data_IF_676324652362
#
_entry.id   IF_676324652362
#
_cell.length_a   1.000
_cell.length_b   1.000
_cell.length_c   1.000
_cell.angle_alpha   90.00
_cell.angle_beta   90.00
_cell.angle_gamma   90.00
#
_symmetry.space_group_name_H-M   'P 1'
#
loop_
_entity.id
_entity.type
_entity.pdbx_description
1 polymer ?
#
# COMPACT_ATOMS: atom_id res chain seq x y z
N UNK A 1 6.41 33.66 7.95
CA UNK A 1 6.09 33.14 6.04
C UNK A 1 5.12 32.33 5.85
N UNK A 2 4.74 32.11 4.71
CA UNK A 2 3.69 30.58 4.88
C UNK A 2 4.02 29.80 5.49
N UNK A 3 5.41 29.09 5.59
CA UNK A 3 5.77 27.47 6.48
C UNK A 3 5.40 28.05 8.05
N UNK A 4 5.94 29.48 8.19
CA UNK A 4 5.83 29.73 9.86
C UNK A 4 4.33 29.55 9.98
N UNK A 5 3.67 29.71 9.36
CA UNK A 5 1.94 30.17 9.48
C UNK A 5 1.39 28.64 9.46
N UNK A 6 2.06 27.93 8.48
CA UNK A 6 1.53 26.32 8.43
C UNK A 6 2.27 25.72 10.09
N UNK A 7 3.53 25.88 10.51
CA UNK A 7 3.95 25.47 11.51
C UNK A 7 3.13 25.27 13.11
N UNK A 8 3.15 27.02 12.99
CA UNK A 8 2.17 27.95 14.06
C UNK A 8 0.83 27.28 14.19
N UNK A 9 0.42 27.04 13.29
CA UNK A 9 -1.15 25.78 13.32
C UNK A 9 -1.10 24.80 13.30
N UNK A 10 -0.09 24.05 13.63
CA UNK A 10 0.30 22.48 13.76
C UNK A 10 -0.09 21.73 14.91
N UNK A 11 -0.86 21.11 15.45
CA UNK A 11 -1.29 20.10 16.73
C UNK A 11 -0.29 18.85 17.12
N UNK A 12 0.58 19.02 17.54
CA UNK A 12 0.81 17.58 18.67
C UNK A 12 0.10 16.82 18.97
N UNK A 13 0.03 15.89 18.56
CA UNK A 13 -1.08 14.70 18.82
C UNK A 13 -0.23 13.47 19.87
N UNK A 14 -0.59 12.97 20.65
CA UNK A 14 -0.39 12.25 21.59
C UNK A 14 -0.89 10.86 21.19
N UNK A 15 -1.91 10.50 20.46
CA UNK A 15 -2.54 9.66 19.97
C UNK A 15 -1.54 8.76 18.38
N UNK A 16 -0.85 9.78 18.26
CA UNK A 16 -0.21 9.58 16.93
C UNK A 16 1.11 8.71 17.42
N UNK A 17 1.83 9.30 18.52
CA UNK A 17 2.46 8.47 19.17
C UNK A 17 2.89 7.39 19.72
N UNK A 18 1.55 7.40 20.36
CA UNK A 18 0.89 6.18 20.85
C UNK A 18 0.42 4.53 19.85
N UNK A 19 0.11 5.50 18.07
CA UNK A 19 -0.46 4.39 17.39
C UNK A 19 0.58 3.96 16.92
N UNK A 20 1.68 4.81 16.09
CA UNK A 20 2.59 4.24 15.80
C UNK A 20 4.15 3.31 16.22
N UNK A 21 4.01 3.25 17.96
CA UNK A 21 4.44 2.65 18.64
C UNK A 21 3.77 1.44 18.76
N UNK A 22 2.93 1.03 18.59
CA UNK A 22 2.32 -0.74 19.12
C UNK A 22 1.00 -1.24 17.56
N UNK A 23 2.25 -0.86 16.48
CA UNK A 23 2.11 -1.63 15.49
C UNK A 23 1.59 -3.13 15.57
N UNK A 24 0.10 -2.92 14.42
CA UNK A 24 -0.39 -4.48 14.85
C UNK A 24 0.33 -5.52 14.05
N UNK A 25 1.26 -5.43 13.03
CA UNK A 25 1.75 -6.34 12.82
C UNK A 25 2.70 -7.08 13.39
N UNK A 26 3.26 -6.17 14.68
CA UNK A 26 4.11 -7.15 15.66
C UNK A 26 3.19 -7.75 16.49
N UNK A 27 2.18 -7.79 17.02
CA UNK A 27 1.42 -8.69 17.16
C UNK A 27 0.47 -9.71 17.18
N UNK A 28 0.46 -9.42 15.86
CA UNK A 28 -1.00 -10.31 15.49
C UNK A 28 -0.19 -11.73 14.50
N UNK A 29 -0.96 -12.57 15.07
CA UNK A 29 -1.07 -13.75 14.54
C UNK A 29 -1.23 -13.85 12.52
N UNK A 30 -1.13 -14.76 11.84
CA UNK A 30 -1.00 -14.73 10.50
C UNK A 30 -3.21 -14.78 10.08
N UNK A 31 -3.16 -16.06 11.13
CA UNK A 31 -4.91 -16.18 11.23
C UNK A 31 -5.76 -14.81 11.32
N UNK A 32 -5.70 -14.52 12.20
CA UNK A 32 -6.01 -12.91 12.99
C UNK A 32 -5.99 -11.74 11.60
N UNK A 33 -5.14 -11.61 10.74
CA UNK A 33 -4.55 -11.11 9.93
C UNK A 33 -4.83 -11.10 8.42
N UNK A 34 -4.89 -12.75 8.31
CA UNK A 34 -5.78 -13.00 7.20
C UNK A 34 -7.44 -12.58 6.96
N UNK A 35 -7.80 -13.09 8.40
CA UNK A 35 -9.31 -13.14 8.55
C UNK A 35 -9.94 -11.50 9.20
N UNK A 36 -9.23 -10.50 9.12
CA UNK A 36 -9.56 -9.00 8.92
C UNK A 36 -9.23 -8.21 7.75
N UNK A 37 -8.59 -8.79 6.50
CA UNK A 37 -8.65 -8.67 5.22
C UNK A 37 -9.57 -9.50 3.71
N UNK A 38 -9.21 -10.84 4.64
CA UNK A 38 -10.01 -11.73 3.60
C UNK A 38 -11.88 -11.87 4.29
N UNK A 39 -12.67 -10.91 4.49
CA UNK A 39 -13.68 -11.18 4.66
C UNK A 39 -14.89 -10.43 3.36
N UNK A 40 -15.59 -11.50 3.50
CA UNK A 40 -16.83 -11.55 2.65
C UNK A 40 -17.01 -10.27 1.96
N UNK A 41 -17.10 -9.35 3.17
CA UNK A 41 -17.87 -7.64 2.37
C UNK A 41 -16.92 -7.52 1.60
N UNK A 42 -15.18 -7.54 2.04
CA UNK A 42 -14.62 -7.03 1.28
C UNK A 42 -14.27 -7.56 0.36
N UNK A 43 -14.54 -8.81 -0.33
CA UNK A 43 -14.40 -9.56 -1.72
C UNK A 43 -15.58 -8.65 -2.47
N UNK A 44 -16.78 -8.95 -2.11
CA UNK A 44 -17.93 -8.58 -2.65
C UNK A 44 -18.03 -7.10 -2.88
N UNK A 45 -17.42 -5.95 -1.93
CA UNK A 45 -17.15 -4.97 -2.21
C UNK A 45 -15.90 -4.69 -3.35
N UNK A 46 -15.37 -5.71 -3.70
CA UNK A 46 -13.96 -5.56 -4.53
C UNK A 46 -14.48 -5.59 -5.70
N UNK A 47 -15.40 -7.06 -6.47
CA UNK A 47 -16.42 -7.15 -7.37
C UNK A 47 -16.94 -6.30 -7.78
N UNK A 48 -17.65 -5.13 -6.77
CA UNK A 48 -18.49 -4.14 -7.32
C UNK A 48 -17.34 -2.78 -7.56
N UNK A 49 -16.52 -2.94 -7.22
CA UNK A 49 -15.17 -2.03 -7.44
C UNK A 49 -14.79 -2.09 -9.31
N UNK A 50 -14.51 -3.17 -9.23
CA UNK A 50 -13.99 -3.83 -10.75
C UNK A 50 -15.07 -3.81 -11.94
N UNK A 51 -16.14 -4.38 -11.47
CA UNK A 51 -17.32 -3.80 -12.38
C UNK A 51 -16.88 -2.38 -12.38
N UNK A 52 -17.41 -1.54 -11.72
CA UNK A 52 -17.55 0.12 -11.90
C UNK A 52 -16.53 0.70 -12.52
N UNK A 53 -15.39 0.30 -12.38
CA UNK A 53 -14.00 0.65 -12.57
C UNK A 53 -13.10 -0.24 -13.85
N UNK A 54 -14.08 -1.24 -14.59
CA UNK A 54 -13.33 -1.91 -15.41
C UNK A 54 -12.54 -1.36 -16.54
N UNK A 55 -12.93 -0.37 -17.06
CA UNK A 55 -12.12 -0.08 -18.39
C UNK A 55 -11.02 0.50 -17.71
N UNK A 56 -11.01 1.00 -16.68
CA UNK A 56 -9.51 1.88 -16.15
C UNK A 56 -8.81 0.87 -15.76
N UNK A 57 -9.32 0.24 -15.04
CA UNK A 57 -8.34 -1.50 -14.32
C UNK A 57 -8.11 -2.53 -15.54
N UNK A 58 -8.61 -2.57 -16.62
CA UNK A 58 -7.76 -2.92 -17.95
C UNK A 58 -7.24 -2.58 -19.18
N UNK A 59 -7.16 -0.90 -18.96
CA UNK A 59 -6.48 -0.08 -19.47
C UNK A 59 -5.08 -0.29 -18.63
N UNK A 60 -5.24 0.21 -17.19
CA UNK A 60 -3.68 -0.18 -16.57
C UNK A 60 -3.02 -1.24 -16.27
N UNK A 61 -4.09 -2.71 -16.34
CA UNK A 61 -3.40 -3.94 -16.67
C UNK A 61 -2.47 -4.00 -17.63
N UNK A 62 -3.06 -3.70 -19.26
CA UNK A 62 -2.23 -3.45 -20.31
C UNK A 62 -1.37 -2.94 -20.37
N UNK A 63 -1.31 -1.92 -19.66
CA UNK A 63 -0.37 -0.83 -19.62
C UNK A 63 1.04 -1.06 -18.68
N UNK A 64 0.86 -1.38 -17.67
CA UNK A 64 1.82 -1.83 -16.61
C UNK A 64 1.96 -3.31 -15.97
N UNK A 65 1.31 -4.28 -16.64
CA UNK A 65 1.65 -5.52 -17.20
C UNK A 65 0.77 -5.93 -15.60
N UNK A 66 0.27 -5.25 -14.15
CA UNK A 66 -0.21 -5.33 -12.66
C UNK A 66 -1.62 -5.95 -12.93
N UNK A 67 -2.15 -7.19 -12.89
CA UNK A 67 -3.51 -7.35 -12.60
C UNK A 67 -4.37 -6.44 -12.13
N UNK A 68 -5.44 -6.75 -12.53
CA UNK A 68 -6.31 -5.53 -12.18
C UNK A 68 -7.51 -6.07 -10.70
N UNK A 69 -7.12 -7.57 -11.00
CA UNK A 69 -7.15 -7.84 -9.04
C UNK A 69 -6.02 -7.82 -8.17
N UNK A 70 -5.09 -7.39 -8.30
CA UNK A 70 -4.01 -6.94 -7.56
C UNK A 70 -4.16 -5.87 -7.05
N UNK A 71 -4.50 -5.06 -7.85
CA UNK A 71 -4.58 -2.95 -7.71
C UNK A 71 -5.84 -2.77 -7.16
N UNK A 72 -6.86 -3.75 -7.46
CA UNK A 72 -8.21 -3.53 -6.30
C UNK A 72 -7.77 -4.18 -5.26
N UNK A 73 -6.86 -5.02 -4.99
CA UNK A 73 -6.65 -6.03 -3.43
C UNK A 73 -6.13 -4.74 -2.84
N UNK A 74 -5.04 -4.01 -3.14
CA UNK A 74 -4.35 -2.92 -2.37
C UNK A 74 -5.44 -1.65 -2.39
N UNK A 75 -6.58 -1.22 -3.28
CA UNK A 75 -7.21 -0.50 -3.19
C UNK A 75 -8.34 -1.03 -1.76
N UNK A 76 -8.78 -2.03 -1.68
CA UNK A 76 -9.29 -2.70 -1.07
C UNK A 76 -8.92 -2.94 0.57
N UNK A 77 -7.12 -3.12 1.02
CA UNK A 77 -6.69 -3.27 2.05
C UNK A 77 -6.44 -2.13 2.72
N UNK A 78 -5.70 -1.09 1.71
CA UNK A 78 -5.71 0.50 1.97
C UNK A 78 -6.63 1.07 2.55
N UNK A 79 -7.81 1.44 1.77
CA UNK A 79 -8.67 1.90 2.30
C UNK A 79 -10.17 1.64 2.28
N UNK A 80 -10.37 0.63 1.95
CA UNK A 80 -11.40 0.22 2.07
C UNK A 80 -12.27 0.32 0.48
N UNK A 81 -11.24 0.57 -0.56
CA UNK A 81 -11.83 1.03 -1.90
C UNK A 81 -12.54 2.32 -1.53
N UNK A 82 -11.52 3.37 -1.20
CA UNK A 82 -11.80 4.67 -1.12
C UNK A 82 -12.57 5.04 0.06
N UNK A 83 -13.14 4.21 1.09
CA UNK A 83 -14.35 4.43 2.29
C UNK A 83 -13.58 5.24 3.30
N UNK A 84 -12.26 4.70 3.52
CA UNK A 84 -11.40 5.22 4.80
C UNK A 84 -10.03 5.84 4.22
N UNK A 85 -9.83 7.32 3.93
CA UNK A 85 -8.68 7.64 3.64
C UNK A 85 -7.68 7.86 4.95
N UNK A 86 -8.14 8.02 6.16
CA UNK A 86 -7.36 8.48 7.21
C UNK A 86 -8.29 9.42 7.44
N UNK A 87 -8.04 10.15 9.31
CA UNK A 87 -9.04 11.01 9.68
C UNK A 87 -8.22 12.32 10.52
N UNK A 88 -6.66 12.37 10.17
CA UNK A 88 -5.68 12.84 10.93
C UNK A 88 -4.95 14.03 9.97
N UNK A 89 -5.06 14.96 10.36
CA UNK A 89 -4.31 16.28 9.43
C UNK A 89 -2.90 15.46 9.02
N UNK A 90 -2.64 15.59 7.91
CA UNK A 90 -1.38 14.78 7.23
C UNK A 90 0.11 15.45 8.27
N UNK A 91 0.00 17.25 8.06
CA UNK A 91 0.61 18.17 8.73
C UNK A 91 0.90 18.34 10.03
N UNK A 92 -0.47 17.67 10.84
CA UNK A 92 0.14 17.49 12.26
C UNK A 92 0.93 15.57 12.66
N UNK A 93 0.40 14.56 11.86
CA UNK A 93 0.95 13.72 11.76
C UNK A 93 2.55 14.06 11.77
N UNK A 94 2.79 14.33 10.68
CA UNK A 94 4.31 14.42 10.15
C UNK A 94 4.96 15.72 10.95
N UNK A 95 4.71 16.36 11.77
CA UNK A 95 5.64 17.09 12.77
C UNK A 95 5.42 16.71 13.86
N UNK A 96 4.52 15.80 14.66
CA UNK A 96 4.41 15.06 15.78
C UNK A 96 5.47 13.88 15.99
N UNK A 97 5.65 13.31 14.41
CA UNK A 97 6.57 11.87 14.21
C UNK A 97 7.92 12.58 14.04
N UNK A 98 7.88 13.64 13.09
CA UNK A 98 9.56 14.38 13.55
C UNK A 98 9.67 14.88 13.99
N UNK A 99 9.55 15.38 15.06
CA UNK A 99 10.22 16.03 16.38
C UNK A 99 9.96 15.52 17.19
N UNK A 100 9.22 14.33 17.48
CA UNK A 100 8.61 13.83 18.96
C UNK A 100 8.32 12.55 18.96
N UNK A 101 8.98 11.61 17.58
CA UNK A 101 9.27 10.00 17.15
C UNK A 101 10.86 10.00 17.23
N UNK A 102 11.82 9.88 17.86
CA UNK A 102 13.11 9.43 17.72
C UNK A 102 13.35 8.54 16.66
N UNK A 103 12.82 7.57 17.06
CA UNK A 103 13.20 5.97 16.23
C UNK A 103 13.04 6.60 14.80
N UNK A 104 12.33 7.15 14.09
CA UNK A 104 12.20 8.15 12.70
C UNK A 104 11.94 9.24 12.76
N UNK A 105 12.47 10.03 13.13
CA UNK A 105 12.24 11.29 13.04
C UNK A 105 13.04 12.10 11.41
N UNK A 106 13.73 11.70 11.46
CA UNK A 106 14.68 11.64 9.92
C UNK A 106 13.98 11.62 8.78
N UNK A 107 13.09 10.07 8.85
CA UNK A 107 12.41 9.77 7.86
C UNK A 107 10.96 10.81 8.15
N UNK A 108 10.50 11.07 8.93
CA UNK A 108 9.29 11.69 8.96
C UNK A 108 9.66 13.07 8.21
N UNK A 109 10.61 13.68 8.86
CA UNK A 109 11.32 15.23 8.45
C UNK A 109 11.43 15.39 6.96
N UNK A 110 11.94 14.02 6.40
CA UNK A 110 12.05 14.08 4.66
C UNK A 110 10.74 14.32 4.29
N UNK A 111 9.64 13.33 4.50
CA UNK A 111 8.32 13.22 4.56
C UNK A 111 7.44 14.96 4.68
N UNK A 112 8.25 15.60 5.44
CA UNK A 112 7.01 17.18 5.90
C UNK A 112 7.79 17.84 4.62
N UNK A 113 9.06 17.75 4.61
CA UNK A 113 9.42 18.39 3.28
C UNK A 113 8.80 17.95 2.18
N UNK A 114 8.75 16.57 1.62
CA UNK A 114 7.90 16.74 0.58
C UNK A 114 6.45 16.79 0.21
N UNK A 115 5.94 16.52 1.74
CA UNK A 115 4.21 17.32 1.70
C UNK A 115 4.29 18.92 1.33
N UNK A 116 5.37 19.53 2.36
CA UNK A 116 5.29 21.27 1.73
C UNK A 116 5.24 21.55 0.18
N UNK A 117 6.68 20.22 -0.67
CA UNK A 117 6.57 20.87 -1.76
C UNK A 117 5.39 19.70 -2.60
N UNK A 118 4.83 18.69 -2.29
CA UNK A 118 3.55 17.98 -2.85
C UNK A 118 2.43 19.25 -3.05
N UNK A 119 1.98 19.59 -1.51
CA UNK A 119 1.06 20.79 -1.43
C UNK A 119 1.03 21.93 -2.49
N UNK A 120 2.13 22.90 -2.56
CA UNK A 120 2.55 23.73 -3.59
C UNK A 120 2.53 22.97 -5.02
N UNK A 121 3.00 22.20 -4.98
CA UNK A 121 3.03 21.30 -7.08
C UNK A 121 1.61 21.10 -7.10
N UNK A 122 0.34 21.01 -6.26
CA UNK A 122 -0.77 20.30 -6.97
C UNK A 122 -1.63 21.47 -6.45
N UNK A 123 -1.38 22.56 -5.73
CA UNK A 123 -2.24 24.00 -5.47
C UNK A 123 -3.72 23.31 -4.44
N UNK A 124 -2.72 22.33 -3.24
CA UNK A 124 -4.02 22.11 -2.30
C UNK A 124 -3.49 22.46 -0.80
N UNK A 125 -4.67 22.46 -0.09
CA UNK A 125 -4.86 23.36 0.93
C UNK A 125 -3.80 22.49 1.96
N UNK A 126 -2.76 22.61 2.72
CA UNK A 126 -1.86 21.95 3.51
C UNK A 126 -2.55 21.55 4.47
N UNK A 127 -3.27 22.66 5.42
CA UNK A 127 -4.20 22.34 6.15
C UNK A 127 -5.27 21.53 6.34
N UNK A 128 -5.94 21.33 5.10
CA UNK A 128 -7.46 20.28 4.88
C UNK A 128 -6.99 19.04 5.01
N UNK A 129 -5.88 18.40 3.85
CA UNK A 129 -5.06 17.41 3.78
C UNK A 129 -5.19 16.58 5.11
N UNK A 130 -6.10 15.30 4.55
CA UNK A 130 -6.10 14.27 5.63
C UNK A 130 -5.64 13.01 5.31
N UNK A 131 -5.21 12.05 5.95
CA UNK A 131 -4.61 11.02 6.22
C UNK A 131 -4.53 9.79 7.58
N UNK A 132 -3.66 8.91 7.14
CA UNK A 132 -3.78 8.05 8.58
C UNK A 132 -2.57 8.22 9.80
N UNK A 133 -2.61 8.13 10.44
CA UNK A 133 -1.68 8.26 11.53
C UNK A 133 0.11 8.57 10.89
N UNK A 134 0.09 8.12 9.81
CA UNK A 134 1.89 8.17 9.87
C UNK A 134 2.02 9.04 8.54
N UNK A 135 0.90 9.54 7.82
CA UNK A 135 0.91 10.43 7.08
C UNK A 135 0.81 9.82 5.67
N UNK A 136 0.04 8.76 5.51
CA UNK A 136 -0.17 8.34 4.19
C UNK A 136 -1.84 8.83 3.48
N UNK A 137 -1.59 9.11 2.39
CA UNK A 137 -2.87 9.59 2.01
C UNK A 137 -3.51 8.92 0.66
N UNK A 138 -4.81 9.62 1.03
CA UNK A 138 -5.59 9.05 -0.28
C UNK A 138 -5.89 7.85 -0.77
N UNK A 139 -6.53 7.18 -1.99
CA UNK A 139 -6.59 5.61 -1.96
C UNK A 139 -6.14 4.65 -1.68
N UNK A 140 -4.81 5.26 -2.36
CA UNK A 140 -3.74 4.20 -1.86
C UNK A 140 -2.73 4.13 -1.02
N UNK A 141 -3.09 5.28 0.10
CA UNK A 141 -2.63 5.16 1.48
C UNK A 141 -1.18 5.50 0.65
N UNK A 142 -0.65 6.92 -0.36
CA UNK A 142 0.85 6.84 -0.62
C UNK A 142 1.37 8.11 0.57
N UNK A 143 2.83 7.75 1.06
CA UNK A 143 3.41 8.76 1.47
C UNK A 143 3.73 10.00 1.29
N UNK A 144 4.03 10.75 1.08
CA UNK A 144 4.24 12.39 0.35
C UNK A 144 5.30 12.34 -0.31
N UNK A 145 6.47 11.60 -0.55
CA UNK A 145 7.47 11.43 -1.39
C UNK A 145 7.36 10.53 -2.15
N UNK A 146 6.14 9.50 -1.99
CA UNK A 146 5.56 8.38 -3.29
C UNK A 146 4.58 8.97 -3.92
N UNK A 147 4.06 9.74 -3.42
CA UNK A 147 2.70 10.68 -4.04
C UNK A 147 3.97 11.50 -5.11
N UNK A 148 4.68 11.93 -4.98
CA UNK A 148 5.36 13.07 -5.60
C UNK A 148 6.18 12.27 -6.83
N UNK A 149 6.60 10.94 -6.40
CA UNK A 149 7.54 10.26 -7.28
C UNK A 149 6.56 9.31 -8.42
N UNK A 150 5.52 8.87 -7.91
CA UNK A 150 4.68 7.50 -8.47
C UNK A 150 3.30 7.88 -9.17
N UNK A 151 2.69 9.02 -8.70
CA UNK A 151 1.45 9.21 -8.57
C UNK A 151 1.60 9.94 -10.27
N UNK A 152 0.41 9.58 -10.92
CA UNK A 152 0.40 10.27 -12.45
C UNK A 152 -1.20 10.56 -12.64
N UNK A 153 -1.32 11.42 -13.06
CA UNK A 153 -2.68 11.78 -14.08
C UNK A 153 -3.42 11.09 -15.06
N UNK A 154 -4.32 9.84 -14.87
CA UNK A 154 -4.26 8.77 -15.22
C UNK A 154 -5.68 9.08 -15.69
N UNK A 155 -6.33 9.90 -15.33
CA UNK A 155 -7.87 10.41 -16.50
C UNK A 155 -7.17 11.88 -17.58
N UNK A 156 -6.48 12.03 -17.29
CA UNK A 156 -6.18 13.46 -18.19
C UNK A 156 -6.57 14.25 -17.98
N UNK A 157 -6.84 15.10 -16.77
CA UNK A 157 -7.69 16.01 -16.13
C UNK A 157 -6.65 17.14 -15.89
N UNK A 158 -5.24 16.84 -16.07
CA UNK A 158 -3.99 17.38 -15.62
C UNK A 158 -3.25 17.71 -13.94
N UNK A 159 -4.02 16.92 -13.53
CA UNK A 159 -3.70 16.69 -11.72
C UNK A 159 -3.83 14.78 -11.78
N UNK A 160 -2.39 14.68 -11.03
CA UNK A 160 -2.51 13.25 -10.24
C UNK A 160 -3.25 13.54 -9.15
N UNK A 161 -4.60 13.40 -8.67
CA UNK A 161 -5.20 12.99 -7.99
C UNK A 161 -5.82 11.88 -7.33
N UNK A 162 -4.95 11.72 -6.16
CA UNK A 162 -5.15 10.45 -5.22
C UNK A 162 -6.25 10.60 -4.20
N UNK A 163 -6.74 11.76 -4.13
CA UNK A 163 -8.26 11.75 -3.04
C UNK A 163 -9.24 11.83 -3.33
N UNK A 164 -9.37 12.42 -4.55
CA UNK A 164 -10.98 11.82 -5.33
C UNK A 164 -11.40 11.18 -6.20
N UNK A 165 -9.94 11.58 -7.10
CA UNK A 165 -9.91 10.36 -9.06
C UNK A 165 -9.54 8.75 -8.85
N UNK A 166 -10.66 8.13 -8.89
CA UNK A 166 -10.42 6.83 -8.69
C UNK A 166 -9.35 5.93 -10.02
N UNK A 167 -9.59 7.04 -11.13
CA UNK A 167 -8.50 6.37 -12.22
C UNK A 167 -7.28 6.99 -11.87
N UNK A 168 -6.61 7.77 -11.77
CA UNK A 168 -5.41 8.28 -10.88
C UNK A 168 -4.91 7.38 -9.95
N UNK A 169 -5.83 6.95 -9.07
CA UNK A 169 -5.28 5.79 -7.78
C UNK A 169 -5.13 4.98 -8.35
N UNK A 170 -5.80 4.32 -9.48
CA UNK A 170 -5.78 2.78 -10.28
C UNK A 170 -4.81 3.11 -10.61
N UNK A 171 -4.16 3.80 -11.62
CA UNK A 171 -3.06 4.21 -12.13
C UNK A 171 -2.13 4.10 -11.56
N UNK A 172 -1.79 5.33 -10.49
CA UNK A 172 -0.55 5.27 -9.59
C UNK A 172 -0.16 3.99 -9.10
N UNK A 173 -1.21 2.97 -8.00
CA UNK A 173 -0.96 1.81 -7.90
C UNK A 173 -0.29 0.83 -8.92
N UNK A 174 -0.59 0.77 -9.98
CA UNK A 174 -0.14 -0.12 -11.08
C UNK A 174 1.14 1.08 -11.55
N UNK A 175 1.35 2.05 -11.88
CA UNK A 175 2.75 2.89 -11.51
C UNK A 175 3.73 2.31 -11.18
N UNK A 176 3.16 2.46 -9.75
CA UNK A 176 4.06 1.99 -8.53
C UNK A 176 4.41 0.83 -8.08
N UNK A 177 4.02 0.12 -8.58
CA UNK A 177 4.44 -1.29 -8.60
C UNK A 177 4.91 -1.65 -9.78
N UNK A 178 4.83 -1.55 -11.10
CA UNK A 178 5.57 -1.39 -12.63
C UNK A 178 6.87 -0.97 -12.31
N UNK A 179 7.38 0.50 -11.58
CA UNK A 179 9.02 0.42 -11.41
C UNK A 179 9.51 0.31 -10.40
N UNK A 180 8.94 -0.26 -9.34
CA UNK A 180 9.47 -1.64 -8.06
C UNK A 180 9.70 -3.09 -8.71
N UNK A 181 9.29 -3.10 -9.83
CA UNK A 181 9.94 -3.98 -10.33
C UNK A 181 8.88 -5.15 -10.98
N UNK A 182 7.63 -5.16 -10.86
CA UNK A 182 6.48 -6.07 -10.99
C UNK A 182 6.90 -6.63 -12.80
N UNK A 183 6.52 -7.73 -12.87
CA UNK A 183 6.52 -8.56 -14.04
C UNK A 183 5.62 -8.86 -14.63
N UNK A 184 5.10 -8.61 -15.66
CA UNK A 184 3.68 -8.85 -16.52
C UNK A 184 4.21 -10.69 -16.45
N UNK A 185 2.52 -11.08 -16.12
CA UNK A 185 2.90 -12.54 -16.09
C UNK A 185 3.48 -13.24 -15.08
N UNK A 186 4.66 -12.71 -14.59
CA UNK A 186 5.20 -13.23 -13.18
C UNK A 186 4.04 -13.69 -12.45
N UNK A 187 4.90 -14.61 -11.21
CA UNK A 187 4.16 -15.02 -10.29
C UNK A 187 3.99 -13.93 -9.35
N UNK A 188 2.99 -14.43 -7.92
CA UNK A 188 3.66 -13.48 -6.42
C UNK A 188 4.10 -14.41 -6.11
N UNK A 189 3.67 -15.82 -5.55
CA UNK A 189 4.39 -16.63 -4.58
C UNK A 189 4.09 -17.79 -5.61
N UNK A 190 5.31 -18.83 -5.02
CA UNK A 190 5.19 -20.46 -5.51
C UNK A 190 4.81 -21.06 -3.91
N UNK A 191 3.68 -22.10 -4.32
CA UNK A 191 3.55 -23.50 -3.04
C UNK A 191 4.68 -23.93 -2.87
N UNK A 192 5.71 -24.49 -1.37
CA UNK A 192 6.43 -24.97 -0.95
C UNK A 192 6.29 -25.91 0.33
N UNK A 193 7.39 -26.81 0.63
CA UNK A 193 7.39 -27.66 1.04
C UNK A 193 8.48 -27.79 1.90
N UNK A 194 8.82 -28.42 3.19
CA UNK A 194 9.67 -27.78 4.73
C UNK A 194 10.66 -28.12 3.73
N UNK A 195 11.13 -29.34 3.23
CA UNK A 195 12.46 -29.41 2.83
C UNK A 195 12.88 -28.64 0.85
N UNK A 196 11.87 -28.15 0.80
CA UNK A 196 12.09 -27.09 -0.95
C UNK A 196 12.91 -25.95 -0.22
N UNK A 197 11.89 -25.17 1.26
CA UNK A 197 12.51 -24.17 1.75
C UNK A 197 13.98 -24.41 1.85
N UNK A 198 14.40 -24.82 2.65
CA UNK A 198 15.33 -25.25 2.77
C UNK A 198 16.59 -25.66 1.85
N UNK A 199 16.08 -25.90 0.90
CA UNK A 199 17.35 -26.46 -0.34
C UNK A 199 17.64 -24.99 -1.28
N UNK A 200 16.35 -24.16 -1.31
CA UNK A 200 15.99 -22.88 -2.19
C UNK A 200 17.04 -21.55 -1.00
N UNK A 201 17.44 -22.10 -0.41
CA UNK A 201 18.72 -21.28 1.07
C UNK A 201 19.92 -21.69 0.77
N UNK A 202 20.06 -23.00 0.17
CA UNK A 202 21.75 -22.86 -0.18
C UNK A 202 22.16 -22.03 -1.26
N UNK A 203 23.21 -20.99 -1.04
CA UNK A 203 23.60 -19.61 -1.44
C UNK A 203 23.99 -20.21 -2.98
N UNK A 204 23.25 -20.13 -3.80
CA UNK A 204 23.32 -20.23 -5.42
C UNK A 204 23.09 -18.51 -5.79
N UNK A 205 24.11 -18.35 -6.19
CA UNK A 205 23.76 -16.74 -7.08
C UNK A 205 22.74 -16.80 -7.54
N UNK A 206 22.15 -17.65 -8.56
CA UNK A 206 21.30 -17.07 -8.86
C UNK A 206 19.43 -17.00 -8.49
N UNK A 207 19.25 -17.49 -6.88
CA UNK A 207 18.46 -17.61 -6.32
C UNK A 207 17.98 -16.61 -5.28
N UNK A 208 19.25 -15.32 -4.78
CA UNK A 208 18.72 -14.25 -4.08
C UNK A 208 17.84 -13.45 -4.70
N UNK A 209 16.50 -13.83 -5.50
CA UNK A 209 15.81 -13.05 -5.55
C UNK A 209 14.28 -13.60 -4.74
N UNK A 210 14.34 -14.70 -4.37
CA UNK A 210 13.33 -15.42 -4.04
C UNK A 210 13.10 -15.62 -2.35
N UNK A 211 12.47 -14.80 -2.04
CA UNK A 211 11.85 -15.02 -0.29
C UNK A 211 11.34 -16.26 -0.05
N UNK A 212 11.84 -17.24 0.85
CA UNK A 212 11.06 -17.94 1.99
C UNK A 212 10.43 -17.42 3.30
N UNK A 213 8.89 -18.02 2.79
CA UNK A 213 7.68 -17.02 3.48
C UNK A 213 7.23 -18.48 4.43
N UNK A 214 7.34 -18.94 5.54
CA UNK A 214 6.19 -19.52 6.74
C UNK A 214 5.40 -18.72 7.46
N UNK A 215 4.18 -19.54 7.75
CA UNK A 215 3.13 -18.97 8.36
C UNK A 215 2.53 -20.01 9.01
N UNK A 216 2.13 -19.32 10.06
CA UNK A 216 0.71 -20.39 10.67
C UNK A 216 -0.61 -20.43 10.82
N UNK A 217 -0.82 -21.17 9.85
CA UNK A 217 -2.74 -21.22 9.61
C UNK A 217 -3.25 -22.45 10.36
N UNK A 218 -4.08 -22.07 11.29
CA UNK A 218 -4.88 -23.19 11.70
C UNK A 218 -3.96 -24.13 12.64
N UNK A 219 -3.12 -23.46 13.10
CA UNK A 219 -2.52 -24.21 14.08
C UNK A 219 -0.81 -25.29 13.09
N UNK A 220 -0.86 -24.91 11.83
CA UNK A 220 -0.51 -25.61 10.78
C UNK A 220 0.50 -24.54 9.83
N UNK A 221 2.07 -25.20 9.91
CA UNK A 221 2.82 -23.82 9.15
C UNK A 221 2.58 -24.70 7.83
N UNK A 222 2.46 -23.35 7.04
CA UNK A 222 2.58 -23.37 5.23
C UNK A 222 3.59 -22.53 4.82
N UNK A 223 4.33 -23.14 3.73
CA UNK A 223 5.30 -22.68 3.45
C UNK A 223 5.41 -22.29 2.15
N UNK A 224 5.83 -20.78 1.52
CA UNK A 224 5.48 -20.33 0.42
C UNK A 224 7.47 -19.86 0.00
N UNK A 225 7.51 -19.85 -1.42
CA UNK A 225 8.63 -18.64 -1.99
C UNK A 225 7.81 -17.69 -2.70
N UNK A 226 8.44 -16.34 -2.07
CA UNK A 226 7.88 -15.24 -2.76
C UNK A 226 8.84 -14.83 -3.99
N UNK A 227 8.33 -14.83 -5.25
CA UNK A 227 9.15 -13.73 -6.40
C UNK A 227 9.39 -12.73 -6.45
N UNK A 228 9.35 -11.87 -7.83
CA UNK A 228 9.68 -10.81 -7.89
C UNK A 228 8.57 -9.52 -7.55
N UNK A 229 7.44 -10.40 -7.82
CA UNK A 229 6.17 -9.79 -7.57
C UNK A 229 5.62 -9.35 -6.15
N UNK A 230 5.87 -10.42 -5.35
CA UNK A 230 6.20 -10.84 -4.05
C UNK A 230 7.02 -9.30 -3.30
N UNK A 231 8.26 -9.51 -3.88
CA UNK A 231 8.88 -8.05 -3.77
C UNK A 231 8.51 -6.91 -3.83
N UNK A 232 7.73 -6.72 -4.99
CA UNK A 232 7.22 -5.44 -5.82
C UNK A 232 6.10 -4.99 -4.50
N UNK A 233 5.40 -5.74 -4.05
CA UNK A 233 4.55 -5.78 -3.49
C UNK A 233 4.80 -5.09 -1.85
N UNK A 234 5.78 -5.87 -1.13
CA UNK A 234 6.53 -5.23 -0.17
C UNK A 234 7.76 -4.09 -0.33
N UNK A 235 7.26 -3.80 -1.35
CA UNK A 235 8.05 -2.07 -1.04
C UNK A 235 6.73 -1.13 -1.25
N UNK A 236 5.25 -1.66 -1.26
CA UNK A 236 4.42 -0.80 -0.85
C UNK A 236 4.01 -1.16 0.33
N UNK A 237 4.28 -1.92 0.99
CA UNK A 237 4.40 -2.09 2.23
C UNK A 237 5.10 -3.42 2.93
N UNK A 238 5.97 -3.23 3.93
CA UNK A 238 6.95 -4.20 3.90
C UNK A 238 6.95 -5.48 4.80
N UNK A 239 5.89 -5.45 5.18
CA UNK A 239 5.01 -6.62 5.80
C UNK A 239 4.76 -7.88 4.92
N UNK A 240 5.62 -8.49 5.04
CA UNK A 240 4.99 -10.05 4.25
C UNK A 240 3.71 -10.59 4.70
N UNK A 241 3.08 -10.31 6.13
CA UNK A 241 1.51 -10.59 5.74
C UNK A 241 0.53 -9.70 4.99
N UNK A 242 1.37 -8.39 4.46
CA UNK A 242 0.23 -7.23 3.87
C UNK A 242 0.18 -7.87 2.63
N UNK A 243 1.65 -8.24 2.21
CA UNK A 243 2.54 -8.73 0.73
C UNK A 243 1.40 -10.26 0.35
N UNK A 244 1.08 -10.99 1.63
CA UNK A 244 0.48 -12.22 1.64
C UNK A 244 -1.31 -11.81 1.46
N UNK A 245 -1.80 -10.67 2.68
CA UNK A 245 -3.42 -10.23 1.95
C UNK A 245 -3.53 -9.77 0.80
N UNK A 246 -2.83 -9.46 0.12
CA UNK A 246 -2.56 -8.75 -1.60
C UNK A 246 -3.03 -9.75 -2.29
N UNK A 247 -2.03 -10.74 -1.96
CA UNK A 247 -2.27 -12.18 -2.94
C UNK A 247 -3.44 -12.98 -3.20
N UNK A 248 -4.06 -13.03 -1.57
CA UNK A 248 -5.06 -14.19 -1.16
C UNK A 248 -6.45 -13.43 -1.65
N UNK A 249 -6.72 -11.91 -1.38
CA UNK A 249 -7.92 -11.23 -1.60
C UNK A 249 -7.46 -11.10 -3.68
N UNK A 250 -6.81 -10.97 -3.87
CA UNK A 250 -6.09 -11.04 -5.81
C UNK A 250 -6.98 -12.38 -6.05
N UNK A 251 -6.50 -13.25 -5.29
CA UNK A 251 -7.19 -14.37 -5.99
C UNK A 251 -8.76 -14.46 -5.68
N UNK A 252 -8.99 -14.15 -4.22
CA UNK A 252 -10.63 -14.29 -4.17
C UNK A 252 -11.10 -13.49 -5.42
N UNK A 253 -10.79 -11.89 -5.40
CA UNK A 253 -11.20 -11.30 -6.56
C UNK A 253 -11.26 -11.94 -8.02
N UNK A 254 -10.46 -12.67 -8.43
CA UNK A 254 -10.41 -13.27 -9.75
C UNK A 254 -10.98 -14.90 -9.84
N UNK A 255 -12.04 -15.60 -8.62
CA UNK A 255 -12.74 -16.32 -8.44
C UNK A 255 -13.83 -16.13 -9.49
N UNK A 256 -14.07 -14.72 -9.25
CA UNK A 256 -14.90 -14.28 -9.88
C UNK A 256 -15.45 -14.84 -11.47
N UNK A 257 -16.22 -15.23 -11.43
CA UNK A 257 -16.88 -15.09 -12.93
C UNK A 257 -18.15 -14.46 -13.00
N UNK A 258 -18.17 -14.12 -14.29
CA UNK A 258 -19.49 -13.12 -14.67
C UNK A 258 -20.53 -14.14 -14.61
N UNK A 259 -21.64 -14.58 -13.95
CA UNK A 259 -22.93 -14.69 -14.35
C UNK A 259 -23.74 -13.86 -15.47
#
# INVERSE_FOLDING_TARGET
SFVEDVLSNAVRQQKIIDSISKPAEFTWTWDRYKKLFIEDKRIINGKLFIQNNLQTLERAEKEFGVPKEVITAILGVETRYGKIQGSYRVIDSLLTLGFDYPRRAKFFRKELVDFFLLTRENDLNINEIKGSYAGAMGYGQFISSSYRAYAIDYDGDGYADLFSSVDDAIGSIANYLYIHGWKKEGQIIYDAYPNNVRKVFKPNKNLSKYIPLSFNEGGKDIYFIGDDNFIAITKYNISHFYAMAIYYLSEELRKWKNY
#
